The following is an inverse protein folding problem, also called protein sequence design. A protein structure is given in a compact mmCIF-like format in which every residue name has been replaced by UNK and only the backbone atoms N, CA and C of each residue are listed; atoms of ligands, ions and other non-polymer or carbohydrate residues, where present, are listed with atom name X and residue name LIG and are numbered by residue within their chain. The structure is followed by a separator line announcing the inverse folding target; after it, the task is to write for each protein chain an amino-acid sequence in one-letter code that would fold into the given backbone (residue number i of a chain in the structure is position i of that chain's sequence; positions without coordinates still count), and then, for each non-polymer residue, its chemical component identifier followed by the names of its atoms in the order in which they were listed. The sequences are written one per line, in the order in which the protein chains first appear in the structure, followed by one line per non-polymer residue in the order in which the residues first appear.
data_IF_678017301210
#
_entry.id   IF_678017301210
#
_cell.length_a   1.000
_cell.length_b   1.000
_cell.length_c   1.000
_cell.angle_alpha   90.00
_cell.angle_beta   90.00
_cell.angle_gamma   90.00
#
_symmetry.space_group_name_H-M   'P 1'
#
loop_
_entity.id
_entity.type
_entity.pdbx_description
1 polymer ?
#
# COMPACT_ATOMS: atom_id res chain seq x y z
N UNK A 1 -4.28 -8.26 -22.25
CA UNK A 1 -3.65 -9.60 -22.57
C UNK A 1 -3.36 -9.89 -21.43
N UNK A 2 -3.37 -11.44 -20.54
CA UNK A 2 -2.34 -11.96 -19.23
C UNK A 2 -2.35 -13.35 -19.16
N UNK A 3 -1.36 -13.87 -19.29
CA UNK A 3 -1.06 -15.43 -19.21
C UNK A 3 -0.52 -16.05 -17.73
N UNK A 4 -0.17 -15.40 -16.89
CA UNK A 4 -0.17 -15.56 -15.77
C UNK A 4 -0.13 -14.18 -14.66
N UNK A 5 -0.31 -13.98 -13.68
CA UNK A 5 -0.52 -12.95 -12.31
C UNK A 5 0.16 -13.15 -11.42
N UNK A 6 1.34 -12.88 -11.02
CA UNK A 6 1.82 -13.09 -9.96
C UNK A 6 1.75 -11.49 -8.93
N UNK A 7 0.55 -11.76 -7.83
CA UNK A 7 0.21 -10.83 -6.74
C UNK A 7 0.96 -10.57 -5.65
N UNK A 8 1.44 -9.57 -5.26
CA UNK A 8 2.36 -9.67 -3.66
C UNK A 8 1.38 -7.91 -2.52
N UNK A 9 0.99 -7.90 -1.64
CA UNK A 9 0.80 -6.61 -0.64
C UNK A 9 -0.74 -6.40 -1.13
N UNK A 10 -1.40 -7.41 -0.86
CA UNK A 10 -2.47 -7.19 -1.96
C UNK A 10 -3.16 -5.41 -1.30
N UNK A 11 -3.25 -4.62 -2.08
CA UNK A 11 -4.48 -3.78 -1.84
C UNK A 11 -5.66 -3.50 -2.97
N UNK A 12 -6.90 -3.30 -2.23
CA UNK A 12 -8.23 -3.53 -3.03
C UNK A 12 -8.56 -2.00 -3.00
N UNK A 13 -7.78 -1.10 -2.36
CA UNK A 13 -8.19 -0.16 -2.77
C UNK A 13 -9.15 0.75 -1.69
N UNK A 14 -10.18 -0.57 -0.78
CA UNK A 14 -11.25 0.03 -0.01
C UNK A 14 -10.80 0.95 0.80
N UNK A 15 -12.00 1.67 1.31
CA UNK A 15 -11.81 2.91 1.92
C UNK A 15 -11.53 2.21 3.20
N UNK A 16 -11.81 1.16 3.73
CA UNK A 16 -11.18 0.58 5.15
C UNK A 16 -9.73 0.63 5.15
N UNK A 17 -9.61 -0.17 3.57
CA UNK A 17 -7.24 -0.62 3.99
C UNK A 17 -7.00 1.35 3.65
N UNK A 18 -7.14 2.45 3.13
CA UNK A 18 -6.99 3.61 3.21
C UNK A 18 -7.37 4.20 4.36
N UNK A 19 -8.37 3.60 5.09
CA UNK A 19 -8.72 4.33 6.27
C UNK A 19 -7.65 3.97 7.71
N UNK A 20 -7.53 2.58 7.57
CA UNK A 20 -6.35 1.86 8.04
C UNK A 20 -5.38 2.12 7.76
N UNK A 21 -4.43 2.82 7.16
CA UNK A 21 -3.16 3.21 7.11
C UNK A 21 -3.24 4.86 7.17
N UNK A 22 -3.82 5.48 6.65
CA UNK A 22 -4.01 6.81 6.82
C UNK A 22 -4.86 7.71 7.22
N UNK A 23 -5.51 7.24 8.65
CA UNK A 23 -5.99 7.61 9.23
C UNK A 23 -6.05 7.54 10.77
N UNK A 24 -6.23 6.00 10.87
CA UNK A 24 -6.21 5.37 12.25
C UNK A 24 -6.10 3.63 12.06
N UNK A 25 -4.83 2.80 12.81
CA UNK A 25 -5.02 1.23 12.24
C UNK A 25 -3.36 1.03 12.17
N UNK A 26 -2.20 1.09 10.89
CA UNK A 26 -0.99 1.24 11.68
C UNK A 26 -0.17 2.58 12.35
N UNK A 27 -1.33 3.44 12.93
CA UNK A 27 -1.00 4.53 13.57
C UNK A 27 -0.56 3.62 14.94
N UNK A 28 -1.14 2.42 15.14
CA UNK A 28 -1.14 2.30 16.76
C UNK A 28 -0.09 1.63 16.82
N UNK A 29 0.89 0.98 16.35
CA UNK A 29 1.75 0.47 15.59
C UNK A 29 2.91 1.19 15.71
N UNK A 30 2.76 2.59 15.19
CA UNK A 30 3.98 3.34 14.63
C UNK A 30 3.62 4.87 15.48
N UNK A 31 3.52 4.64 16.43
CA UNK A 31 3.08 5.86 17.05
C UNK A 31 4.18 7.52 17.02
N UNK A 32 5.53 6.62 16.77
CA UNK A 32 6.46 7.26 16.77
C UNK A 32 6.97 8.11 15.60
N UNK A 33 6.51 6.98 14.21
CA UNK A 33 6.60 7.75 13.07
C UNK A 33 5.37 8.03 12.73
N UNK A 34 3.98 7.88 13.40
CA UNK A 34 2.80 8.68 12.90
C UNK A 34 2.81 10.33 13.76
N UNK A 35 3.41 10.46 14.48
CA UNK A 35 3.55 11.53 14.91
C UNK A 35 4.35 12.76 14.11
N UNK A 36 4.82 12.08 13.19
CA UNK A 36 5.95 12.97 12.30
C UNK A 36 4.93 13.12 10.61
N UNK A 37 3.72 11.83 10.91
CA UNK A 37 2.85 12.05 9.13
C UNK A 37 1.66 13.19 10.13
N UNK A 38 1.76 13.51 11.17
CA UNK A 38 0.53 14.63 11.90
C UNK A 38 1.32 15.79 11.49
N UNK A 39 2.63 16.05 11.51
CA UNK A 39 3.02 17.46 11.51
C UNK A 39 2.36 18.36 10.62
N UNK A 40 2.35 18.41 9.38
CA UNK A 40 1.66 18.82 8.23
C UNK A 40 0.49 19.05 8.55
N UNK A 41 -0.38 18.55 8.91
CA UNK A 41 -1.33 18.80 9.47
C UNK A 41 -2.39 19.33 10.78
N UNK A 42 -2.83 20.47 10.62
CA UNK A 42 -3.25 20.86 11.64
C UNK A 42 -4.28 19.79 12.41
N UNK A 43 -4.70 20.36 14.22
CA UNK A 43 -5.38 19.53 14.63
C UNK A 43 -6.87 19.49 14.41
N UNK A 44 -6.89 20.58 13.24
CA UNK A 44 -8.80 20.39 13.41
C UNK A 44 -9.19 19.87 11.71
N UNK A 45 -7.93 19.27 11.06
CA UNK A 45 -8.42 18.87 9.90
C UNK A 45 -7.85 17.04 10.08
N UNK A 46 -6.98 17.14 11.05
CA UNK A 46 -6.94 15.39 11.16
C UNK A 46 -8.49 14.42 10.81
N UNK A 47 -9.20 14.91 10.95
CA UNK A 47 -10.39 13.79 10.80
C UNK A 47 -10.54 13.29 9.35
N UNK A 48 -9.85 13.72 8.76
CA UNK A 48 -9.79 13.57 7.07
C UNK A 48 -8.51 13.59 6.32
N UNK A 49 -7.08 12.83 6.94
CA UNK A 49 -6.20 13.07 6.75
C UNK A 49 -6.10 13.29 5.04
N UNK A 50 -6.00 12.31 4.57
CA UNK A 50 -6.01 12.32 2.88
C UNK A 50 -6.52 12.88 2.22
N UNK A 51 -7.45 13.88 2.88
CA UNK A 51 -8.12 14.76 2.60
C UNK A 51 -7.56 16.38 2.82
N UNK A 52 -6.57 16.30 3.73
CA UNK A 52 -6.14 17.43 4.26
C UNK A 52 -4.66 17.33 3.35
N UNK A 53 -4.20 16.25 3.11
CA UNK A 53 -3.28 16.11 2.46
C UNK A 53 -2.89 16.18 1.12
N UNK A 54 -4.19 16.22 0.29
CA UNK A 54 -4.44 16.09 -1.21
C UNK A 54 -4.61 18.05 -1.09
N UNK A 55 -5.01 18.47 -0.12
CA UNK A 55 -4.71 20.01 -0.36
C UNK A 55 -3.34 20.69 -0.29
N UNK A 56 -2.61 20.06 1.07
CA UNK A 56 -1.39 20.59 0.38
C UNK A 56 -0.68 20.21 -0.75
N UNK A 57 -0.60 18.73 -1.33
CA UNK A 57 0.10 18.37 -2.28
C UNK A 57 -0.44 18.78 -3.28
N UNK A 58 -1.83 19.61 -3.46
CA UNK A 58 -2.01 20.45 -4.80
C UNK A 58 -2.31 22.00 -4.44
N UNK A 59 -1.55 22.41 -3.30
CA UNK A 59 -0.85 23.80 -3.59
C UNK A 59 0.06 24.39 -4.32
N UNK A 60 -0.45 25.90 -4.30
CA UNK A 60 0.46 26.37 -5.96
C UNK A 60 2.01 26.35 -4.86
N UNK A 61 2.09 26.99 -3.66
CA UNK A 61 2.93 26.67 -2.97
C UNK A 61 4.06 25.42 -2.88
N UNK A 62 5.33 25.45 -3.79
CA UNK A 62 6.00 23.99 -3.89
C UNK A 62 6.91 23.98 -2.17
N UNK A 63 6.76 24.64 -1.42
CA UNK A 63 7.40 24.46 -0.06
C UNK A 63 6.25 23.88 0.83
N UNK A 64 4.62 23.88 0.82
CA UNK A 64 3.71 23.53 0.99
C UNK A 64 3.87 21.75 1.00
N UNK A 65 3.60 22.00 -0.43
CA UNK A 65 3.81 20.85 -1.33
C UNK A 65 4.95 19.85 -0.95
N UNK A 66 5.85 20.31 -1.07
CA UNK A 66 7.12 19.47 -0.08
C UNK A 66 7.30 18.99 1.00
N UNK A 67 7.05 19.74 2.04
CA UNK A 67 6.80 19.32 3.39
C UNK A 67 5.87 18.43 3.39
N UNK A 68 4.28 18.65 3.28
CA UNK A 68 3.50 17.44 2.90
C UNK A 68 3.99 15.86 2.25
N UNK A 69 4.62 16.05 0.94
CA UNK A 69 5.15 15.11 0.48
C UNK A 69 6.30 14.24 1.19
N UNK A 70 6.97 14.85 1.78
CA UNK A 70 8.11 14.09 2.69
C UNK A 70 8.10 13.55 3.98
N UNK A 71 6.38 14.07 4.63
CA UNK A 71 6.00 13.51 5.95
C UNK A 71 5.29 12.05 5.28
N UNK A 72 4.32 12.33 4.36
CA UNK A 72 3.54 11.21 3.51
C UNK A 72 4.69 9.87 3.08
N UNK A 73 5.80 10.20 2.22
CA UNK A 73 6.41 9.57 1.25
C UNK A 73 7.42 8.80 2.90
N UNK A 74 7.35 9.54 3.72
CA UNK A 74 8.56 9.00 5.10
C UNK A 74 7.35 8.08 5.75
N UNK A 75 6.15 8.19 5.74
CA UNK A 75 5.21 7.47 6.43
C UNK A 75 5.48 5.73 5.97
N UNK A 76 5.39 5.42 5.04
CA UNK A 76 5.04 4.87 4.24
C UNK A 76 6.61 4.02 3.94
N UNK A 77 7.36 4.42 3.71
CA UNK A 77 8.72 4.06 3.60
C UNK A 77 9.01 3.20 5.20
N UNK A 78 8.90 3.85 6.61
CA UNK A 78 9.26 3.73 7.42
C UNK A 78 8.55 2.23 8.32
N UNK A 79 7.59 1.99 7.16
CA UNK A 79 5.86 1.06 7.92
C UNK A 79 5.96 0.08 6.56
N UNK A 80 6.73 -0.17 6.01
CA UNK A 80 6.76 -0.90 4.34
C UNK A 80 7.44 -2.25 5.36
N UNK A 81 8.24 -2.42 6.01
CA UNK A 81 8.91 -3.18 6.41
C UNK A 81 8.55 -4.12 8.02
N UNK A 82 9.08 -5.29 8.25
CA UNK A 82 8.58 -5.70 9.41
C UNK A 82 9.71 -5.51 10.21
N UNK A 83 11.12 -5.00 9.98
CA UNK A 83 12.14 -4.39 11.12
C UNK A 83 12.03 -3.22 9.76
N UNK A 84 11.99 -1.77 10.88
CA UNK A 84 12.21 -0.56 10.46
C UNK A 84 13.61 -0.62 9.45
N UNK A 85 13.80 0.33 8.26
CA UNK A 85 15.10 0.21 7.93
C UNK A 85 15.65 2.00 7.23
N UNK A 86 16.05 2.46 8.20
CA UNK A 86 16.15 3.73 8.04
C UNK A 86 17.05 4.34 6.68
N UNK A 87 17.95 3.71 6.31
CA UNK A 87 18.28 3.94 4.98
C UNK A 87 17.25 3.33 3.46
N UNK A 88 15.76 3.05 3.96
CA UNK A 88 15.18 2.75 2.62
C UNK A 88 13.99 4.04 3.47
N UNK A 89 13.75 4.92 4.56
CA UNK A 89 13.39 6.17 4.47
C UNK A 89 14.40 7.61 3.90
N UNK A 90 15.54 7.13 3.88
CA UNK A 90 16.23 8.14 3.27
C UNK A 90 15.86 8.11 1.82
N UNK A 91 15.51 6.93 1.25
CA UNK A 91 15.50 6.85 0.16
C UNK A 91 14.48 7.64 -0.36
N UNK A 92 13.48 8.10 0.60
CA UNK A 92 12.24 8.57 -0.05
C UNK A 92 12.60 9.85 0.74
N UNK A 93 13.38 10.72 0.96
CA UNK A 93 13.38 11.86 1.25
C UNK A 93 13.75 12.87 -0.20
N UNK A 94 13.78 12.24 -1.10
CA UNK A 94 14.50 12.60 -2.82
C UNK A 94 13.16 13.91 -2.77
N UNK A 95 13.61 15.21 -2.93
CA UNK A 95 12.50 16.18 -3.44
C UNK A 95 11.25 15.65 -4.67
N UNK A 96 12.10 14.93 -5.63
CA UNK A 96 11.05 14.93 -6.82
C UNK A 96 10.68 13.84 -6.96
N UNK A 97 11.19 12.59 -6.06
CA UNK A 97 10.18 11.23 -5.87
C UNK A 97 9.43 11.41 -4.60
N UNK A 98 8.96 12.34 -3.87
CA UNK A 98 8.30 12.31 -2.42
C UNK A 98 7.04 13.40 -3.13
N UNK A 99 7.52 14.18 -4.17
CA UNK A 99 6.20 15.17 -4.64
C UNK A 99 5.38 14.05 -5.76
N UNK A 100 6.04 13.60 -6.38
CA UNK A 100 5.36 12.57 -7.46
C UNK A 100 5.08 11.23 -7.09
N UNK A 101 5.56 10.81 -5.75
CA UNK A 101 4.82 9.83 -5.38
C UNK A 101 3.55 10.32 -4.32
N UNK A 102 3.59 10.96 -3.53
CA UNK A 102 2.63 11.57 -2.31
C UNK A 102 1.67 11.98 -3.64
N UNK A 103 1.80 12.68 -4.06
CA UNK A 103 0.84 13.33 -5.20
C UNK A 103 -0.21 12.80 -6.10
N UNK A 104 0.32 11.63 -6.41
CA UNK A 104 -0.06 10.39 -7.69
C UNK A 104 -0.86 9.44 -6.61
N UNK A 105 -0.55 9.29 -5.44
CA UNK A 105 -1.11 8.26 -4.50
C UNK A 105 -2.06 8.76 -3.76
N UNK A 106 -1.78 9.95 -3.16
CA UNK A 106 -3.52 10.47 -2.79
C UNK A 106 -4.36 11.11 -3.47
N UNK A 107 -3.96 11.45 -5.03
CA UNK A 107 -5.07 11.55 -5.75
C UNK A 107 -5.69 10.41 -6.00
N UNK A 108 -5.70 9.40 -6.53
CA UNK A 108 -5.81 7.65 -6.20
C UNK A 108 -6.83 7.94 -5.22
N UNK A 109 -6.68 8.00 -3.91
CA UNK A 109 -7.25 7.68 -2.95
C UNK A 109 -8.32 8.71 -2.31
N UNK A 110 -8.39 10.14 -2.92
CA UNK A 110 -8.84 10.92 -2.97
C UNK A 110 -10.36 10.57 -4.12
N UNK A 111 -9.89 9.56 -5.20
CA UNK A 111 -10.52 9.57 -6.15
C UNK A 111 -11.72 7.97 -6.27
N UNK A 112 -11.33 7.53 -5.09
CA UNK A 112 -11.68 5.68 -4.54
C UNK A 112 -11.39 4.71 -5.74
N UNK A 113 -10.14 5.12 -6.55
CA UNK A 113 -8.88 4.68 -7.21
C UNK A 113 -9.66 4.57 -8.48
N UNK A 114 -10.80 5.29 -8.59
CA UNK A 114 -11.56 5.66 -10.02
C UNK A 114 -12.53 4.65 -10.32
N UNK A 115 -12.97 3.41 -8.97
CA UNK A 115 -14.15 2.47 -8.70
C UNK A 115 -15.50 2.95 -8.67
N UNK A 116 -16.09 2.14 -9.47
CA UNK A 116 -17.60 2.40 -9.67
C UNK A 116 -18.42 2.13 -8.15
N UNK A 117 -17.25 0.72 -7.20
CA UNK A 117 -17.83 0.67 -5.82
C UNK A 117 -16.68 0.23 -4.91
N UNK A 118 -16.99 0.76 -3.47
CA UNK A 118 -15.70 0.51 -2.61
C UNK A 118 -15.14 -0.94 -3.00
N UNK A 119 -15.70 -2.17 -3.41
CA UNK A 119 -15.81 -3.21 -3.11
C UNK A 119 -15.15 -4.08 -4.52
N UNK A 120 -14.66 -3.20 -5.66
CA UNK A 120 -15.04 -3.33 -7.22
C UNK A 120 -13.86 -4.19 -7.18
N UNK A 121 -13.12 -4.81 -7.25
CA UNK A 121 -11.88 -5.16 -7.73
C UNK A 121 -12.39 -6.91 -7.53
N UNK A 122 -13.11 -7.07 -5.71
CA UNK A 122 -13.57 -8.13 -5.82
C UNK A 122 -14.79 -8.56 -6.59
N UNK A 123 -16.00 -7.71 -6.97
CA UNK A 123 -16.79 -8.03 -7.15
C UNK A 123 -16.37 -8.31 -9.01
N UNK A 124 -15.59 -8.18 -9.44
CA UNK A 124 -15.14 -8.74 -10.80
C UNK A 124 -14.22 -9.39 -10.91
N UNK A 125 -13.77 -10.41 -9.76
CA UNK A 125 -12.81 -10.97 -9.65
C UNK A 125 -13.25 -12.87 -11.04
N UNK A 126 -14.48 -12.89 -10.74
CA UNK A 126 -14.59 -13.78 -11.88
C UNK A 126 -14.66 -13.62 -13.61
N UNK A 127 -14.03 -12.07 -13.99
CA UNK A 127 -13.30 -12.10 -15.05
C UNK A 127 -12.21 -12.75 -15.33
N UNK A 128 -11.78 -12.82 -14.01
CA UNK A 128 -9.62 -13.08 -14.63
C UNK A 128 -9.67 -14.55 -13.99
N UNK A 129 -10.54 -15.19 -13.16
CA UNK A 129 -10.38 -16.69 -12.37
C UNK A 129 -9.86 -17.52 -13.52
N UNK A 130 -10.01 -17.96 -14.62
CA UNK A 130 -9.29 -18.38 -15.73
C UNK A 130 -7.60 -17.91 -15.59
N UNK A 131 -7.25 -17.15 -15.51
CA UNK A 131 -6.40 -16.96 -15.42
C UNK A 131 -4.90 -17.38 -14.55
N UNK A 132 -3.91 -17.96 -14.21
CA UNK A 132 -2.96 -18.49 -13.60
C UNK A 132 -2.74 -17.71 -12.85
N UNK A 133 -2.69 -17.58 -11.42
CA UNK A 133 -2.51 -16.46 -10.16
C UNK A 133 -2.25 -17.18 -8.86
N UNK A 134 -1.24 -16.15 -8.53
CA UNK A 134 -0.17 -17.06 -7.47
C UNK A 134 -0.51 -15.00 -6.40
N UNK A 135 -0.83 -15.64 -5.16
CA UNK A 135 -0.49 -14.28 -4.56
C UNK A 135 0.12 -14.52 -3.79
N UNK A 136 1.13 -13.60 -2.60
CA UNK A 136 2.00 -13.72 -1.87
C UNK A 136 1.91 -12.46 -0.87
N UNK A 137 1.58 -12.88 0.43
CA UNK A 137 0.94 -11.82 1.07
C UNK A 137 1.92 -11.93 2.37
N UNK A 138 2.91 -11.08 2.73
CA UNK A 138 3.28 -10.75 4.46
C UNK A 138 2.11 -10.49 5.61
N UNK A 139 2.66 -11.56 6.73
CA UNK A 139 1.43 -11.99 7.80
C UNK A 139 1.33 -10.20 8.77
N UNK A 140 2.27 -9.25 8.41
CA UNK A 140 2.36 -8.41 9.18
C UNK A 140 2.58 -7.13 8.46
N UNK A 141 2.00 -7.28 7.27
CA UNK A 141 1.87 -5.97 6.40
C UNK A 141 1.12 -5.38 6.72
N UNK A 142 1.49 -4.26 7.44
CA UNK A 142 1.25 -2.96 8.24
C UNK A 142 0.90 -1.99 7.14
N UNK A 143 0.98 -1.65 5.89
CA UNK A 143 0.80 -1.16 4.97
C UNK A 143 -0.92 -1.53 4.23
N UNK A 144 -0.52 -2.82 3.66
CA UNK A 144 -1.93 -3.82 3.11
C UNK A 144 -1.92 -4.64 4.12
N UNK A 145 -2.81 -4.50 4.78
CA UNK A 145 -3.61 -5.73 6.10
C UNK A 145 -3.71 -6.80 5.11
N UNK A 146 -3.39 -8.03 5.78
CA UNK A 146 -3.41 -9.48 5.37
C UNK A 146 -4.94 -9.97 4.90
N UNK A 147 -5.67 -9.17 5.42
CA UNK A 147 -7.15 -9.17 5.74
C UNK A 147 -7.77 -9.30 4.24
N UNK A 148 -6.83 -8.60 3.28
CA UNK A 148 -7.14 -7.98 2.27
C UNK A 148 -6.84 -9.28 0.95
N UNK A 149 -5.77 -9.84 0.87
CA UNK A 149 -5.21 -10.77 0.51
C UNK A 149 -5.97 -11.80 1.05
N UNK A 150 -6.57 -12.05 2.27
CA UNK A 150 -7.41 -13.22 2.62
C UNK A 150 -9.18 -12.60 2.01
N UNK A 151 -9.39 -12.07 1.91
CA UNK A 151 -10.71 -11.82 0.86
C UNK A 151 -10.57 -11.91 -0.14
N UNK A 152 -9.28 -11.78 -1.13
CA UNK A 152 -9.28 -12.07 -2.11
C UNK A 152 -8.97 -13.33 -2.57
N UNK A 153 -8.25 -14.25 -1.64
CA UNK A 153 -8.22 -16.05 -1.70
C UNK A 153 -9.33 -16.62 -1.38
N UNK A 154 -10.19 -15.84 -0.58
CA UNK A 154 -11.57 -16.63 -0.66
C UNK A 154 -12.57 -16.49 -1.89
N UNK A 155 -12.39 -15.13 -2.65
CA UNK A 155 -12.99 -14.60 -3.57
C UNK A 155 -12.16 -15.88 -5.29
N UNK A 156 -11.31 -15.73 -4.73
CA UNK A 156 -10.54 -16.09 -6.28
C UNK A 156 -9.64 -17.68 -5.72
N UNK A 157 -10.24 -18.89 -5.48
CA UNK A 157 -9.97 -20.21 -4.93
C UNK A 157 -8.86 -20.45 -5.81
N UNK A 158 -8.92 -20.62 -7.15
CA UNK A 158 -7.84 -20.95 -8.45
C UNK A 158 -6.65 -19.99 -8.26
N UNK A 159 -6.87 -18.97 -7.29
CA UNK A 159 -4.80 -18.53 -7.04
C UNK A 159 -4.54 -19.20 -5.96
N UNK A 160 -3.12 -19.76 -6.23
CA UNK A 160 -2.18 -19.80 -5.16
C UNK A 160 -1.74 -18.86 -4.22
N UNK A 161 -2.06 -19.34 -2.97
CA UNK A 161 -1.83 -18.39 -1.66
C UNK A 161 -0.93 -18.69 -0.58
N UNK A 162 -0.33 -17.81 -0.75
CA UNK A 162 1.21 -18.04 0.19
C UNK A 162 1.37 -16.91 1.12
N UNK A 163 0.77 -17.39 2.20
CA UNK A 163 1.06 -16.02 3.72
C UNK A 163 2.70 -16.33 4.35
N UNK A 164 3.21 -15.31 4.08
CA UNK A 164 4.83 -15.40 4.56
C UNK A 164 4.57 -14.54 6.21
N UNK A 165 5.01 -16.03 7.30
CA UNK A 165 4.86 -15.71 8.89
C UNK A 165 5.52 -14.73 8.87
N UNK A 166 6.56 -14.17 8.66
CA UNK A 166 7.35 -13.27 9.29
C UNK A 166 8.04 -11.96 8.41
N UNK A 167 7.27 -11.67 7.32
CA UNK A 167 7.42 -10.64 6.70
C UNK A 167 6.20 -9.59 6.73
N UNK A 168 6.93 -8.11 6.52
CA UNK A 168 5.78 -7.13 6.14
C UNK A 168 5.32 -6.62 4.68
N UNK A 169 5.29 -5.68 4.52
CA UNK A 169 4.88 -5.08 3.07
C UNK A 169 5.80 -5.87 2.32
N UNK A 170 7.09 -4.88 2.30
CA UNK A 170 7.96 -5.16 0.90
C UNK A 170 8.26 -6.25 0.28
N UNK A 171 8.66 -6.36 -0.95
CA UNK A 171 9.05 -7.46 -1.79
C UNK A 171 10.35 -8.10 -1.62
N UNK A 172 11.15 -7.12 -1.21
CA UNK A 172 12.56 -7.21 -0.63
C UNK A 172 12.41 -8.29 0.53
N UNK A 173 11.15 -8.35 1.41
CA UNK A 173 11.19 -9.33 2.43
C UNK A 173 12.02 -10.88 2.40
N UNK A 174 12.58 -11.37 3.20
CA UNK A 174 13.17 -12.53 2.54
C UNK A 174 12.69 -13.84 2.64
N UNK A 175 11.18 -14.06 2.65
CA UNK A 175 10.28 -15.08 2.96
C UNK A 175 9.64 -14.61 1.46
N UNK A 176 9.34 -12.98 1.11
CA UNK A 176 8.62 -12.74 0.31
C UNK A 176 9.16 -12.61 -0.68
N UNK A 177 10.68 -12.33 -0.87
CA UNK A 177 11.20 -13.05 -2.22
C UNK A 177 11.16 -14.08 -2.28
N UNK A 178 11.68 -14.82 -1.62
CA UNK A 178 11.45 -16.34 -1.98
C UNK A 178 10.43 -16.62 -2.46
N UNK A 179 9.38 -16.54 -1.97
CA UNK A 179 7.68 -16.97 -2.79
C UNK A 179 7.67 -16.00 -3.83
N UNK A 180 7.93 -14.53 -4.45
CA UNK A 180 7.94 -14.37 -5.43
C UNK A 180 8.94 -14.77 -6.70
N UNK A 181 10.01 -15.14 -6.29
CA UNK A 181 11.10 -16.02 -7.34
C UNK A 181 10.51 -17.11 -7.65
N UNK A 182 10.00 -18.55 -6.77
CA UNK A 182 9.06 -19.32 -6.52
C UNK A 182 8.20 -19.51 -7.45
N UNK A 183 7.22 -18.22 -7.37
CA UNK A 183 5.69 -18.06 -8.17
C UNK A 183 6.91 -17.68 -9.31
N UNK A 184 7.77 -16.74 -10.04
CA UNK A 184 8.31 -16.27 -11.59
C UNK A 184 8.98 -17.70 -11.80
N UNK A 185 9.49 -18.56 -11.44
CA UNK A 185 9.76 -20.19 -11.67
C UNK A 185 8.91 -21.30 -12.35
N UNK A 186 7.59 -20.99 -11.50
CA UNK A 186 6.30 -22.12 -11.75
C UNK A 186 5.73 -20.87 -13.08
N UNK A 187 5.65 -19.92 -13.28
CA UNK A 187 4.86 -18.93 -14.34
C UNK A 187 5.49 -19.27 -15.87
N UNK A 188 6.71 -19.91 -15.95
CA UNK A 188 7.55 -20.13 -17.23
C UNK A 188 6.84 -21.34 -18.04
N UNK A 189 5.86 -21.98 -17.30
CA UNK A 189 5.13 -22.91 -18.24
C UNK A 189 4.03 -22.56 -18.76
N UNK A 190 3.74 -21.23 -18.74
CA UNK A 190 2.27 -20.45 -19.27
C UNK A 190 3.21 -19.60 -20.68
#
# INVERSE_FOLDING_TARGET
RTVAMILRGIFLCRPSEIRWFYQEGASNIFPDVWDDYLKPIPVSERNGMVKAYYKLLTDSNYSVRLEAAKAWSKWEAATSRLIVSPAAVEEFDDPEFAIAFASIECHYFMNNAFFATDNWLIENVDKIRHIPTYIVQGRYDMVCPAKSAWDLHKAFPEAKFTMVPDAGHAAAETGTKSALIEATEACKKY
#
